data_IF_821820118651
#
_entry.id   IF_821820118651
#
_cell.length_a   1.000
_cell.length_b   1.000
_cell.length_c   1.000
_cell.angle_alpha   90.00
_cell.angle_beta   90.00
_cell.angle_gamma   90.00
#
_symmetry.space_group_name_H-M   'P 1'
#
loop_
_entity.id
_entity.type
_entity.pdbx_description
1 polymer ?
#
# COMPACT_ATOMS: atom_id res chain seq x y z
N UNK A 1 -36.72 -28.86 -28.91
CA UNK A 1 -36.50 -27.95 -29.72
C UNK A 1 -35.31 -27.34 -28.60
N UNK A 2 -34.29 -27.58 -29.09
CA UNK A 2 -33.51 -27.43 -28.50
C UNK A 2 -32.44 -26.21 -29.61
N UNK A 3 -32.07 -25.08 -29.08
CA UNK A 3 -31.54 -23.68 -29.32
C UNK A 3 -29.70 -24.28 -29.29
N UNK A 4 -28.79 -24.86 -30.09
CA UNK A 4 -27.48 -24.15 -30.17
C UNK A 4 -27.14 -23.22 -31.33
N UNK A 5 -26.42 -22.40 -31.01
CA UNK A 5 -26.00 -21.38 -31.76
C UNK A 5 -24.71 -21.42 -31.58
N UNK A 6 -23.71 -22.14 -32.69
CA UNK A 6 -22.18 -21.68 -32.76
C UNK A 6 -21.98 -20.60 -34.25
N UNK A 7 -20.56 -20.01 -33.76
CA UNK A 7 -20.53 -19.05 -34.62
C UNK A 7 -19.80 -19.93 -35.89
N UNK A 8 -19.76 -19.71 -37.30
CA UNK A 8 -18.45 -19.52 -37.84
C UNK A 8 -18.99 -18.88 -39.24
N UNK A 9 -17.87 -18.13 -39.50
CA UNK A 9 -17.91 -17.42 -41.22
C UNK A 9 -17.92 -16.72 -41.95
N UNK A 10 -17.94 -15.92 -43.08
CA UNK A 10 -16.20 -16.02 -43.42
C UNK A 10 -16.18 -14.68 -44.18
N UNK A 11 -14.67 -14.33 -44.28
CA UNK A 11 -14.25 -13.20 -45.26
C UNK A 11 -14.65 -11.91 -46.10
N UNK A 12 -14.17 -10.86 -46.37
CA UNK A 12 -14.17 -10.49 -47.73
C UNK A 12 -13.12 -9.09 -47.74
N UNK A 13 -12.24 -9.71 -48.55
CA UNK A 13 -10.75 -9.28 -48.78
C UNK A 13 -11.04 -8.08 -50.18
N UNK A 14 -11.03 -6.98 -50.12
CA UNK A 14 -10.59 -5.82 -51.33
C UNK A 14 -9.18 -5.01 -51.21
N UNK A 15 -8.70 -4.60 -52.46
CA UNK A 15 -7.44 -4.02 -52.80
C UNK A 15 -7.67 -2.92 -53.19
N UNK A 16 -6.45 -2.14 -52.86
CA UNK A 16 -5.75 -1.27 -53.84
C UNK A 16 -5.90 -0.02 -54.01
N UNK A 17 -5.29 1.40 -53.43
CA UNK A 17 -4.09 1.78 -54.67
C UNK A 17 -3.29 3.04 -54.17
N UNK A 18 -2.32 3.58 -54.65
CA UNK A 18 -1.39 4.33 -53.94
C UNK A 18 -1.45 5.99 -54.16
N UNK A 19 -0.57 6.42 -53.46
CA UNK A 19 0.01 7.98 -53.93
C UNK A 19 0.47 8.41 -52.09
N UNK A 20 1.19 8.97 -51.99
CA UNK A 20 2.30 9.94 -51.12
C UNK A 20 2.14 10.97 -50.54
N UNK A 21 3.20 11.82 -50.01
CA UNK A 21 4.01 11.16 -49.03
C UNK A 21 3.90 11.96 -47.88
N UNK A 22 4.61 11.27 -46.89
CA UNK A 22 4.07 11.80 -45.31
C UNK A 22 2.88 10.91 -44.53
N UNK A 23 4.21 10.05 -43.62
CA UNK A 23 3.74 9.28 -42.67
C UNK A 23 4.51 8.99 -41.62
N UNK A 24 3.72 9.39 -40.47
CA UNK A 24 4.79 9.02 -38.81
C UNK A 24 4.88 7.32 -39.00
N UNK A 25 6.30 7.03 -38.87
CA UNK A 25 6.52 5.71 -38.48
C UNK A 25 5.86 4.98 -36.71
N UNK A 26 5.35 4.78 -37.06
CA UNK A 26 4.25 3.62 -36.25
C UNK A 26 5.17 2.12 -36.68
N UNK A 27 5.83 1.54 -35.52
CA UNK A 27 6.17 0.71 -35.68
C UNK A 27 5.59 -0.51 -34.88
N UNK A 28 5.14 -0.96 -35.57
CA UNK A 28 3.98 -2.76 -35.44
C UNK A 28 5.28 -3.56 -34.83
N UNK A 29 5.32 -4.08 -33.21
CA UNK A 29 5.67 -4.99 -32.79
C UNK A 29 4.78 -6.45 -33.12
N UNK A 30 5.50 -7.02 -34.07
CA UNK A 30 4.78 -8.69 -34.18
C UNK A 30 5.88 -9.07 -32.55
N UNK A 31 4.52 -9.75 -31.89
CA UNK A 31 5.02 -11.12 -31.42
C UNK A 31 5.00 -12.41 -32.13
N UNK A 32 6.42 -13.00 -32.12
CA UNK A 32 6.41 -14.36 -32.73
C UNK A 32 6.43 -15.15 -31.49
N UNK A 33 5.25 -16.32 -31.18
CA UNK A 33 5.31 -17.08 -30.09
C UNK A 33 7.16 -17.95 -30.27
N UNK A 34 7.86 -18.36 -29.50
CA UNK A 34 9.09 -18.81 -29.14
C UNK A 34 8.74 -20.02 -28.31
N UNK A 35 8.49 -21.27 -28.97
CA UNK A 35 8.39 -22.17 -27.62
C UNK A 35 10.15 -22.76 -26.74
N UNK A 36 10.66 -22.18 -26.12
CA UNK A 36 12.07 -21.97 -25.49
C UNK A 36 11.61 -22.62 -24.05
N UNK A 37 11.94 -23.83 -23.65
CA UNK A 37 12.03 -24.63 -22.42
C UNK A 37 13.25 -24.18 -21.60
N UNK A 38 12.96 -23.21 -19.71
CA UNK A 38 13.69 -23.06 -19.02
C UNK A 38 13.82 -23.68 -18.73
N UNK A 39 15.25 -24.55 -18.54
CA UNK A 39 15.30 -25.49 -16.98
C UNK A 39 15.83 -24.91 -15.99
N UNK A 40 15.02 -24.75 -14.92
CA UNK A 40 15.65 -24.57 -13.38
C UNK A 40 16.90 -24.78 -13.09
N UNK A 41 17.62 -23.86 -12.61
CA UNK A 41 19.02 -24.35 -11.94
C UNK A 41 18.62 -25.44 -10.60
N UNK A 42 19.49 -26.55 -10.18
CA UNK A 42 19.38 -27.07 -8.74
C UNK A 42 19.58 -26.28 -7.51
N UNK A 43 18.80 -26.55 -6.32
CA UNK A 43 18.72 -26.47 -5.38
C UNK A 43 19.67 -26.41 -4.59
N UNK A 44 20.26 -25.15 -4.01
CA UNK A 44 20.91 -24.81 -2.97
C UNK A 44 20.88 -25.00 -1.66
N UNK A 45 21.61 -25.60 -0.84
CA UNK A 45 21.49 -25.71 0.89
C UNK A 45 21.01 -24.59 1.48
N UNK A 46 20.95 -24.45 2.71
CA UNK A 46 21.13 -23.78 3.90
C UNK A 46 22.19 -22.99 4.04
N UNK A 47 22.75 -21.87 4.12
CA UNK A 47 23.91 -21.70 4.80
C UNK A 47 23.18 -20.83 6.69
N UNK A 48 24.31 -21.46 7.26
CA UNK A 48 24.52 -21.54 8.65
C UNK A 48 25.23 -20.03 8.77
N UNK A 49 24.59 -19.12 9.50
CA UNK A 49 25.35 -17.95 10.22
C UNK A 49 26.26 -18.37 11.56
N UNK A 50 27.49 -18.63 11.43
CA UNK A 50 27.80 -18.61 13.10
C UNK A 50 27.95 -17.62 13.86
N UNK A 51 27.25 -17.48 15.17
CA UNK A 51 27.45 -16.51 16.24
C UNK A 51 28.32 -16.89 17.00
N UNK A 52 29.40 -16.13 17.04
CA UNK A 52 30.67 -15.36 18.03
C UNK A 52 31.30 -14.34 17.51
N UNK A 53 31.21 -12.55 17.62
CA UNK A 53 32.50 -12.59 18.73
C UNK A 53 32.26 -10.74 19.43
N UNK A 54 31.58 -10.64 20.29
CA UNK A 54 32.22 -9.29 20.56
C UNK A 54 32.65 -9.34 21.99
N UNK A 55 34.13 -8.73 21.53
CA UNK A 55 35.07 -8.90 22.75
C UNK A 55 34.92 -7.19 23.85
N UNK A 56 34.53 -7.86 24.80
CA UNK A 56 34.52 -6.69 26.16
C UNK A 56 35.88 -6.00 26.08
N UNK A 57 35.31 -4.50 26.18
CA UNK A 57 36.73 -4.11 27.10
C UNK A 57 36.21 -3.13 28.03
N UNK A 58 37.04 -3.18 29.10
CA UNK A 58 36.67 -2.96 30.84
C UNK A 58 36.20 -1.73 30.82
N UNK A 59 35.55 -1.80 32.01
CA UNK A 59 34.94 -0.43 33.17
C UNK A 59 36.29 -0.14 33.97
N UNK A 60 36.85 0.96 34.33
CA UNK A 60 36.97 1.68 35.52
C UNK A 60 36.44 3.28 35.12
N UNK A 61 35.40 4.04 35.98
CA UNK A 61 35.27 3.83 37.35
C UNK A 61 35.02 5.33 38.06
N UNK A 62 33.79 5.84 38.42
CA UNK A 62 33.59 7.17 38.99
C UNK A 62 32.04 7.72 39.63
N UNK A 63 31.98 7.43 40.77
CA UNK A 63 30.33 7.84 41.55
C UNK A 63 29.96 8.93 40.98
N UNK A 64 28.34 9.21 40.28
CA UNK A 64 27.31 9.96 41.10
C UNK A 64 26.33 9.26 40.84
N UNK A 65 25.30 8.97 41.81
CA UNK A 65 24.15 8.67 42.62
C UNK A 65 23.02 9.18 41.36
N UNK A 66 22.07 9.06 40.92
CA UNK A 66 20.98 9.36 41.00
C UNK A 66 20.07 8.11 40.18
N UNK A 67 18.51 8.35 40.57
CA UNK A 67 17.50 7.48 41.01
C UNK A 67 17.26 6.52 39.53
N UNK A 68 17.20 5.04 39.91
CA UNK A 68 17.12 3.66 39.49
C UNK A 68 15.42 3.47 38.30
N UNK A 69 16.28 4.39 37.07
CA UNK A 69 15.13 4.48 35.97
C UNK A 69 16.14 3.11 35.46
N UNK A 70 15.44 1.75 35.15
CA UNK A 70 15.85 0.57 34.76
C UNK A 70 16.15 0.48 32.88
N UNK A 71 17.25 1.43 32.83
CA UNK A 71 18.06 1.31 31.14
C UNK A 71 18.22 -0.15 30.81
N UNK A 72 17.28 0.02 29.93
CA UNK A 72 17.91 -0.84 28.93
C UNK A 72 18.62 -0.04 28.01
N UNK A 73 19.27 0.04 27.97
CA UNK A 73 20.41 1.09 27.19
C UNK A 73 20.12 2.01 25.75
N UNK A 74 19.73 2.74 25.70
CA UNK A 74 19.80 3.86 24.63
C UNK A 74 19.94 5.43 24.96
N UNK A 75 20.53 5.78 25.36
CA UNK A 75 21.19 7.12 26.30
C UNK A 75 21.05 8.42 25.04
N UNK A 76 20.88 7.62 23.85
CA UNK A 76 20.83 9.11 22.65
C UNK A 76 19.82 9.97 22.84
N UNK A 77 19.96 11.22 22.96
CA UNK A 77 18.56 11.97 23.04
C UNK A 77 18.60 11.87 21.78
N UNK A 78 17.65 11.96 21.00
CA UNK A 78 17.19 12.16 19.16
C UNK A 78 17.67 13.20 19.04
N UNK A 79 18.47 13.10 18.07
CA UNK A 79 19.18 14.07 16.87
C UNK A 79 18.08 14.79 16.42
N UNK A 80 17.30 16.09 16.35
CA UNK A 80 17.02 16.91 15.43
C UNK A 80 17.59 17.79 14.47
N UNK A 81 17.07 17.18 13.07
CA UNK A 81 17.99 18.20 12.38
C UNK A 81 17.21 19.58 12.03
N UNK A 82 17.80 20.80 12.51
CA UNK A 82 17.01 21.94 12.47
C UNK A 82 16.87 22.77 10.78
N UNK A 83 17.17 21.95 10.03
CA UNK A 83 17.48 22.22 9.04
C UNK A 83 16.28 22.27 8.06
N UNK A 84 15.96 23.90 7.68
CA UNK A 84 14.46 23.80 7.18
C UNK A 84 14.49 23.14 5.38
N UNK A 85 13.51 22.99 5.00
CA UNK A 85 13.29 22.44 3.45
C UNK A 85 13.24 24.20 2.59
N UNK A 86 14.25 23.64 1.78
CA UNK A 86 14.82 24.78 0.29
C UNK A 86 13.38 25.45 0.06
N UNK A 87 13.89 26.29 0.09
CA UNK A 87 12.73 27.65 -0.62
C UNK A 87 11.85 27.79 -2.06
N UNK A 88 13.01 26.92 -2.69
CA UNK A 88 12.47 26.47 -4.26
C UNK A 88 11.07 24.96 -3.89
N UNK A 89 11.49 24.16 -3.02
CA UNK A 89 9.62 23.27 -3.09
C UNK A 89 9.37 23.82 -2.25
N UNK A 90 7.66 24.25 -2.99
CA UNK A 90 6.14 24.16 -2.43
C UNK A 90 6.17 23.51 -1.03
N UNK A 91 5.93 23.82 0.08
CA UNK A 91 5.86 23.56 1.58
C UNK A 91 4.14 22.92 1.08
N UNK A 92 4.03 21.57 1.74
CA UNK A 92 2.97 20.88 2.16
C UNK A 92 2.43 20.25 3.58
N UNK A 93 1.41 20.59 3.18
CA UNK A 93 0.85 20.39 4.70
C UNK A 93 0.70 19.27 5.25
N UNK A 94 1.11 18.44 6.50
CA UNK A 94 1.32 16.89 6.78
C UNK A 94 -0.14 16.31 6.79
N UNK A 95 -0.22 15.23 6.47
CA UNK A 95 -2.00 14.50 7.47
C UNK A 95 -1.83 14.56 8.23
N UNK A 96 -0.73 14.58 9.92
CA UNK A 96 -1.55 15.04 11.24
C UNK A 96 -2.38 13.57 12.04
N UNK A 97 -2.40 12.54 11.05
CA UNK A 97 -2.96 11.40 11.60
C UNK A 97 -2.01 10.43 12.54
N UNK A 98 -2.52 9.83 13.56
CA UNK A 98 -1.89 8.80 13.90
C UNK A 98 -2.07 7.12 12.94
N UNK A 99 -1.50 6.44 13.64
CA UNK A 99 -1.10 5.27 13.20
C UNK A 99 -2.82 4.12 13.32
N UNK A 100 -3.52 4.10 13.96
CA UNK A 100 -4.67 3.49 14.11
C UNK A 100 -5.58 4.21 13.01
N UNK A 101 -6.13 5.10 13.15
CA UNK A 101 -6.80 6.72 12.06
C UNK A 101 -6.40 5.93 10.68
N UNK A 102 -4.66 6.31 10.37
CA UNK A 102 -4.55 6.13 9.17
C UNK A 102 -4.92 4.66 8.22
N UNK A 103 -4.31 3.51 9.45
CA UNK A 103 -4.71 1.97 9.42
C UNK A 103 -5.88 1.68 8.55
N UNK A 104 -6.83 2.49 9.94
CA UNK A 104 -8.65 2.07 9.38
C UNK A 104 -9.22 2.98 8.21
N UNK A 105 -8.46 3.64 7.33
CA UNK A 105 -8.60 5.14 5.89
C UNK A 105 -7.84 3.64 5.26
N UNK A 106 -7.14 3.39 5.21
CA UNK A 106 -5.80 2.59 4.20
C UNK A 106 -6.44 1.74 3.36
N UNK A 107 -7.86 1.48 3.52
CA UNK A 107 -8.51 0.83 2.06
C UNK A 107 -9.26 1.90 0.93
N UNK A 108 -9.54 3.31 1.23
CA UNK A 108 -10.34 4.15 1.00
C UNK A 108 -9.04 4.52 0.44
N UNK A 109 -8.25 5.27 1.10
CA UNK A 109 -7.37 5.83 0.58
C UNK A 109 -6.59 5.24 -0.45
N UNK A 110 -6.28 4.04 -0.50
CA UNK A 110 -5.68 2.57 -1.76
C UNK A 110 -6.64 3.32 -3.09
N UNK A 111 -7.99 2.98 -2.31
CA UNK A 111 -9.05 3.59 -4.04
C UNK A 111 -9.16 4.71 -4.58
N UNK A 112 -9.05 5.62 -3.63
CA UNK A 112 -9.52 6.82 -4.08
C UNK A 112 -8.07 7.88 -4.34
N UNK A 113 -6.97 7.57 -4.09
CA UNK A 113 -5.57 8.14 -4.25
C UNK A 113 -4.66 7.29 -5.06
N UNK A 114 -5.92 5.86 -5.74
CA UNK A 114 -4.81 4.57 -6.25
C UNK A 114 -3.94 5.91 -7.56
N UNK A 115 -4.15 6.42 -8.10
CA UNK A 115 -3.37 7.09 -9.59
C UNK A 115 -2.27 7.75 -9.21
N UNK A 116 -2.74 8.53 -7.93
CA UNK A 116 -1.47 9.46 -7.66
C UNK A 116 -0.64 8.51 -6.85
N UNK A 117 -0.72 7.49 -6.21
CA UNK A 117 -0.24 6.44 -5.56
C UNK A 117 1.37 5.67 -6.31
N UNK A 118 0.41 5.42 -7.33
CA UNK A 118 0.88 4.76 -8.82
C UNK A 118 1.81 5.31 -9.76
N UNK A 119 1.43 6.41 -9.64
CA UNK A 119 2.45 7.40 -10.31
C UNK A 119 3.76 7.87 -9.50
N UNK A 120 3.70 7.94 -8.31
CA UNK A 120 4.53 7.86 -7.35
C UNK A 120 5.72 7.05 -7.04
N UNK A 121 4.55 5.93 -7.31
CA UNK A 121 5.79 4.13 -7.23
C UNK A 121 6.74 4.27 -8.65
N UNK A 122 5.96 4.40 -9.78
CA UNK A 122 6.49 4.68 -10.92
C UNK A 122 7.30 5.78 -11.11
N UNK A 123 7.75 6.90 -10.74
CA UNK A 123 8.63 7.80 -10.77
C UNK A 123 9.67 7.34 -9.63
N UNK A 124 9.27 6.55 -8.68
CA UNK A 124 10.64 6.00 -7.75
C UNK A 124 11.20 4.75 -8.25
N UNK A 125 10.68 4.09 -9.61
CA UNK A 125 10.85 3.20 -10.07
C UNK A 125 11.96 3.18 -11.06
N UNK A 126 11.63 4.73 -11.99
CA UNK A 126 12.30 5.44 -13.06
C UNK A 126 13.67 6.00 -12.64
N UNK A 127 13.53 6.74 -11.65
CA UNK A 127 14.44 7.60 -11.09
C UNK A 127 15.27 6.71 -9.63
N UNK A 128 16.28 7.22 -8.83
CA UNK A 128 16.86 6.58 -7.82
C UNK A 128 17.03 8.43 -6.99
N UNK A 129 16.96 9.34 -7.88
CA UNK A 129 16.81 10.34 -6.76
C UNK A 129 15.55 11.06 -6.66
N UNK A 130 15.61 11.18 -4.85
CA UNK A 130 14.18 11.66 -4.21
C UNK A 130 13.57 12.79 -4.69
N UNK A 131 14.37 13.73 -5.24
CA UNK A 131 14.19 15.30 -5.71
C UNK A 131 13.22 15.08 -6.75
N UNK A 132 13.67 13.85 -7.44
CA UNK A 132 12.78 13.80 -8.77
C UNK A 132 11.18 13.23 -8.61
N UNK A 133 10.96 13.25 -7.54
CA UNK A 133 9.62 12.65 -7.32
C UNK A 133 8.88 13.40 -6.10
N UNK A 134 9.63 14.84 -5.51
CA UNK A 134 8.66 15.28 -4.49
C UNK A 134 7.23 16.05 -5.08
N UNK A 135 7.12 16.32 -6.55
CA UNK A 135 5.87 16.50 -7.14
C UNK A 135 4.63 15.79 -6.92
N UNK A 136 4.85 14.33 -7.68
CA UNK A 136 4.24 13.27 -7.17
C UNK A 136 3.81 13.04 -5.82
N UNK A 137 4.73 13.11 -5.25
CA UNK A 137 4.79 12.87 -3.22
C UNK A 137 3.65 13.78 -2.65
N UNK A 138 4.15 15.03 -2.78
CA UNK A 138 2.98 15.97 -2.87
C UNK A 138 1.46 15.73 -3.09
N UNK A 139 1.48 15.01 -4.24
CA UNK A 139 -0.20 15.15 -4.97
C UNK A 139 -0.51 13.60 -3.81
N UNK A 140 0.26 12.79 -3.76
CA UNK A 140 0.34 11.50 -2.78
C UNK A 140 -0.60 12.64 -1.46
N UNK A 141 0.32 13.08 -0.81
CA UNK A 141 -0.07 13.69 0.69
C UNK A 141 -1.59 14.60 0.69
N UNK A 142 -1.54 15.18 -0.20
CA UNK A 142 -3.42 16.07 -0.66
C UNK A 142 -4.37 15.45 -0.61
N UNK A 143 -4.15 13.91 -1.79
CA UNK A 143 -5.03 13.07 -2.05
C UNK A 143 -5.24 12.37 -0.87
N UNK A 144 -4.46 11.99 0.19
CA UNK A 144 -4.46 11.21 1.50
C UNK A 144 -5.47 11.99 2.68
N UNK A 145 -5.54 13.11 2.42
CA UNK A 145 -5.76 14.83 3.29
C UNK A 145 -7.06 14.81 2.69
N UNK A 146 -7.09 14.80 1.71
CA UNK A 146 -8.58 14.78 0.83
C UNK A 146 -9.78 13.64 1.55
N UNK A 147 -9.34 12.26 1.35
CA UNK A 147 -9.18 11.10 1.85
C UNK A 147 -10.34 10.93 3.39
N UNK A 148 -8.89 11.21 4.00
CA UNK A 148 -9.26 11.63 5.77
C UNK A 148 -10.77 12.69 5.78
N UNK A 149 -10.41 13.75 5.23
CA UNK A 149 -11.39 14.47 5.50
C UNK A 149 -12.81 14.37 5.07
N UNK A 150 -12.80 13.44 4.14
CA UNK A 150 -13.96 12.79 3.37
C UNK A 150 -14.80 11.59 4.25
N UNK A 151 -13.99 11.15 5.03
CA UNK A 151 -14.43 9.72 6.05
C UNK A 151 -14.88 10.68 7.12
N UNK A 152 -13.79 11.62 7.40
CA UNK A 152 -14.19 12.58 8.62
C UNK A 152 -15.47 13.70 8.51
N UNK A 153 -16.32 13.98 7.50
CA UNK A 153 -17.06 14.39 7.11
C UNK A 153 -18.26 13.42 7.05
N UNK A 154 -17.98 12.49 6.68
CA UNK A 154 -19.31 11.47 6.58
C UNK A 154 -19.43 10.52 7.46
N UNK A 155 -18.79 10.09 8.21
CA UNK A 155 -18.55 8.50 9.09
C UNK A 155 -17.74 8.40 10.47
N UNK A 156 -17.94 10.17 10.87
CA UNK A 156 -17.01 9.99 11.96
C UNK A 156 -16.87 9.12 12.86
N UNK A 157 -18.59 9.00 13.32
CA UNK A 157 -18.61 8.14 15.07
C UNK A 157 -18.07 6.32 14.62
N UNK A 158 -18.24 6.16 13.27
CA UNK A 158 -18.27 4.97 12.90
C UNK A 158 -16.57 4.45 12.82
N UNK A 159 -16.13 5.77 11.67
CA UNK A 159 -14.43 5.70 11.75
C UNK A 159 -13.83 5.89 13.00
N UNK A 160 -14.26 6.57 14.26
CA UNK A 160 -13.86 6.52 15.58
C UNK A 160 -13.93 5.20 16.35
N UNK A 161 -14.83 5.13 16.15
CA UNK A 161 -14.95 3.15 16.98
C UNK A 161 -14.13 1.99 16.52
N UNK A 162 -14.17 2.12 14.79
CA UNK A 162 -13.17 1.53 14.05
C UNK A 162 -11.70 1.77 14.41
N UNK A 163 -11.11 2.92 14.45
CA UNK A 163 -9.84 3.14 15.18
C UNK A 163 -9.42 2.49 16.42
N UNK A 164 -10.52 3.15 16.93
CA UNK A 164 -10.25 2.83 18.73
C UNK A 164 -10.31 1.52 18.82
N UNK A 165 -10.60 0.45 17.73
CA UNK A 165 -10.57 -0.77 18.12
C UNK A 165 -9.18 -1.20 17.66
N UNK A 166 -8.97 -0.82 16.98
CA UNK A 166 -7.58 -1.24 16.37
C UNK A 166 -6.23 -1.03 17.27
N UNK A 167 -6.59 0.24 17.94
CA UNK A 167 -5.51 0.54 18.72
C UNK A 167 -5.20 0.25 19.91
N UNK A 168 -6.58 -0.66 20.27
CA UNK A 168 -6.64 -1.44 21.83
C UNK A 168 -6.31 -2.96 21.21
N UNK A 169 -6.12 -3.29 19.99
CA UNK A 169 -5.67 -4.65 19.61
C UNK A 169 -4.54 -4.66 18.96
N UNK A 170 -3.68 -4.16 19.04
CA UNK A 170 -2.27 -4.43 18.39
C UNK A 170 -2.54 -3.64 17.00
N UNK A 171 -3.87 -3.21 16.91
CA UNK A 171 -3.96 -2.96 15.19
C UNK A 171 -4.28 -3.91 14.23
N UNK A 172 -4.64 -4.99 14.70
CA UNK A 172 -5.65 -6.64 14.06
C UNK A 172 -7.13 -6.29 13.64
N UNK A 173 -7.25 -6.22 12.01
CA UNK A 173 -8.45 -6.03 11.57
C UNK A 173 -9.29 -7.28 12.55
N UNK A 174 -9.15 -8.73 12.33
CA UNK A 174 -9.64 -9.61 12.53
C UNK A 174 -10.36 -9.69 13.90
N UNK A 175 -9.89 -8.63 14.66
CA UNK A 175 -10.75 -7.94 16.35
C UNK A 175 -11.52 -7.30 16.21
N UNK A 176 -11.71 -6.67 15.04
CA UNK A 176 -12.60 -5.37 14.96
C UNK A 176 -13.51 -4.97 13.65
N UNK A 177 -13.78 -6.33 13.39
CA UNK A 177 -14.56 -6.82 12.23
C UNK A 177 -16.52 -5.83 12.71
N UNK A 178 -16.76 -6.08 13.59
CA UNK A 178 -17.82 -5.27 13.74
C UNK A 178 -17.71 -3.31 13.25
N UNK A 179 -17.06 -3.04 14.34
CA UNK A 179 -16.83 -1.31 13.99
C UNK A 179 -16.47 -1.62 11.88
N UNK A 180 -15.34 -2.16 11.91
CA UNK A 180 -15.00 -2.57 10.21
C UNK A 180 -16.54 -2.50 9.88
N UNK A 181 -17.18 -3.51 9.92
CA UNK A 181 -18.60 -3.37 8.92
C UNK A 181 -19.83 -2.18 9.17
N UNK A 182 -19.83 -1.43 10.38
CA UNK A 182 -20.61 -0.19 10.63
C UNK A 182 -20.09 0.94 9.68
N UNK A 183 -18.22 1.08 9.74
CA UNK A 183 -17.67 1.75 8.96
C UNK A 183 -18.23 0.90 7.27
N UNK A 184 -17.78 0.08 6.60
CA UNK A 184 -18.09 0.02 5.44
C UNK A 184 -19.70 0.35 5.19
N UNK A 185 -20.19 0.11 5.98
CA UNK A 185 -21.99 0.05 5.44
C UNK A 185 -21.91 1.61 5.37
N UNK A 186 -21.59 2.22 6.31
CA UNK A 186 -21.21 3.51 5.86
C UNK A 186 -20.61 4.46 4.78
N UNK A 187 -19.53 3.96 4.50
CA UNK A 187 -18.92 4.40 3.37
C UNK A 187 -19.58 4.25 2.12
N UNK A 188 -20.28 2.92 1.97
CA UNK A 188 -20.92 2.33 0.60
C UNK A 188 -22.35 3.36 0.87
N UNK A 189 -22.77 3.80 1.56
CA UNK A 189 -23.98 4.42 1.76
C UNK A 189 -23.57 6.09 1.46
N UNK A 190 -22.82 6.46 1.50
CA UNK A 190 -22.61 8.05 1.75
C UNK A 190 -21.67 8.60 0.85
N UNK A 191 -20.46 7.76 0.72
CA UNK A 191 -19.25 7.79 -0.53
C UNK A 191 -18.89 6.50 -1.33
N UNK A 192 -20.15 5.39 -1.75
CA UNK A 192 -20.02 4.72 -2.36
C UNK A 192 -19.03 4.22 -2.56
N UNK A 193 -18.16 3.68 -1.73
CA UNK A 193 -17.05 3.03 -1.19
C UNK A 193 -17.53 1.57 -0.86
N UNK A 194 -16.90 1.11 -2.12
CA UNK A 194 -17.22 -0.83 -1.34
C UNK A 194 -15.18 -1.26 -1.35
N UNK A 195 -14.95 -1.62 -0.12
CA UNK A 195 -13.73 -2.69 0.03
C UNK A 195 -13.88 -3.44 -0.68
N UNK A 196 -12.78 -3.47 -1.68
CA UNK A 196 -12.41 -4.57 -2.49
C UNK A 196 -10.70 -4.86 -1.98
N UNK A 197 -10.56 -6.39 -1.75
CA UNK A 197 -9.08 -7.04 -2.01
C UNK A 197 -8.46 -7.34 -3.09
N UNK A 198 -7.20 -6.73 -3.81
CA UNK A 198 -6.97 -7.29 -4.92
C UNK A 198 -6.56 -8.48 -4.75
N UNK A 199 -6.22 -9.31 -5.70
CA UNK A 199 -6.08 -10.81 -5.73
C UNK A 199 -6.38 -11.54 -4.83
N UNK A 200 -7.87 -11.62 -4.74
CA UNK A 200 -8.89 -12.44 -3.72
C UNK A 200 -8.77 -13.58 -4.78
N UNK A 201 -9.22 -14.63 -3.86
CA UNK A 201 -9.41 -15.86 -5.61
C UNK A 201 -10.73 -16.12 -5.73
N UNK A 202 -10.64 -16.06 -7.10
CA UNK A 202 -11.98 -16.35 -7.85
C UNK A 202 -13.07 -17.18 -6.82
N UNK A 203 -14.37 -16.80 -6.14
CA UNK A 203 -14.84 -17.97 -6.29
C UNK A 203 -14.85 -18.26 -4.14
N UNK A 204 -14.15 -17.55 -3.82
CA UNK A 204 -14.20 -17.36 -2.17
C UNK A 204 -14.27 -16.07 -2.23
N UNK A 205 -15.50 -15.85 -0.30
CA UNK A 205 -15.55 -14.70 0.21
C UNK A 205 -14.18 -14.28 0.60
N UNK A 206 -14.44 -12.55 0.93
CA UNK A 206 -13.53 -12.02 1.30
C UNK A 206 -13.16 -12.39 2.68
N UNK A 207 -12.08 -12.09 3.42
CA UNK A 207 -11.68 -12.42 4.68
C UNK A 207 -12.33 -11.10 5.76
N UNK A 208 -13.12 -10.25 5.36
CA UNK A 208 -13.78 -9.34 5.82
C UNK A 208 -15.06 -9.50 5.72
N UNK A 209 -15.64 -10.50 5.00
CA UNK A 209 -17.38 -10.48 4.70
C UNK A 209 -17.21 -11.89 5.31
N UNK A 210 -16.52 -12.75 5.79
CA UNK A 210 -16.74 -14.22 6.20
C UNK A 210 -17.72 -13.98 7.43
N UNK A 211 -18.93 -14.88 7.74
CA UNK A 211 -19.42 -14.53 8.56
C UNK A 211 -19.15 -15.34 10.07
N UNK A 212 -18.17 -16.33 9.67
CA UNK A 212 -17.56 -17.23 11.16
C UNK A 212 -16.20 -17.43 10.66
N UNK A 213 -15.71 -16.23 11.04
CA UNK A 213 -13.74 -16.44 11.23
C UNK A 213 -13.28 -16.84 12.41
N UNK A 214 -12.05 -17.71 11.89
CA UNK A 214 -11.38 -18.71 13.15
C UNK A 214 -10.82 -17.42 14.22
N UNK A 215 -10.55 -16.71 13.94
CA UNK A 215 -10.09 -15.37 14.87
C UNK A 215 -10.84 -14.25 15.04
N UNK A 216 -11.14 -14.01 16.35
CA UNK A 216 -12.01 -13.30 16.96
C UNK A 216 -11.68 -12.12 17.96
N UNK A 217 -12.49 -11.33 18.24
CA UNK A 217 -11.99 -10.83 19.58
C UNK A 217 -11.77 -11.30 20.72
N UNK A 218 -9.98 -11.28 21.19
CA UNK A 218 -10.29 -11.66 22.81
C UNK A 218 -11.10 -11.19 23.41
N UNK A 219 -11.38 -11.96 24.27
CA UNK A 219 -12.63 -11.86 25.68
C UNK A 219 -11.46 -11.53 26.52
N UNK A 220 -11.21 -10.23 27.06
CA UNK A 220 -10.33 -9.72 28.21
C UNK A 220 -11.64 -9.74 29.54
#
# INVERSE_FOLDING_TARGET
MAVFLTVDSPEVVAVGSRSGPGRPVTREVTAKPSTTWIVGPPSLSPYYIPSSSYNSLDHQGGSDQEPIHLYYGNTQKPFVDPTPMPNDVPKVSELGVSSAPLKSASFYIGSFCKPYSEDFMLCKAEDQNPEHCLKEGRRVTRCAQEAITKIKAACLDEFTSHWKCLDRNNHGFEFCRKPENDLNACLFQKLQFKKEIPGSPSGQVPIHEKKNPIYGPIQR
#
